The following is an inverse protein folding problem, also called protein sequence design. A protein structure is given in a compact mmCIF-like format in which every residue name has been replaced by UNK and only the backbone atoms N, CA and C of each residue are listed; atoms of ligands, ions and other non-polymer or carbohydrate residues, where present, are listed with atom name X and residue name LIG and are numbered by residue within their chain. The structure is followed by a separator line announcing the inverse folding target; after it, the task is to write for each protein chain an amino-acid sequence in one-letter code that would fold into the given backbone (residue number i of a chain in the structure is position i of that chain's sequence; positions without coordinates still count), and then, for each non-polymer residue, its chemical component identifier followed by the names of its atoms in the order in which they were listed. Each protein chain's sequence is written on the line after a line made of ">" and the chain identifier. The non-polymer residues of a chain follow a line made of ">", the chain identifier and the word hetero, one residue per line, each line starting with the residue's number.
data_IF_992585444840
#
_entry.id   IF_992585444840
#
_cell.length_a   1.000
_cell.length_b   1.000
_cell.length_c   1.000
_cell.angle_alpha   90.00
_cell.angle_beta   90.00
_cell.angle_gamma   90.00
#
_symmetry.space_group_name_H-M   'P 1'
#
loop_
_entity.id
_entity.type
_entity.pdbx_description
1 polymer ?
#
# COMPACT_ATOMS: atom_id res chain seq x y z
N UNK A 1 -4.35 -35.95 6.93
CA UNK A 1 -3.52 -34.53 6.10
C UNK A 1 -3.74 -33.58 6.81
N UNK A 2 -2.91 -32.79 7.49
CA UNK A 2 -3.49 -31.26 7.85
C UNK A 2 -3.80 -30.62 7.05
N UNK A 3 -5.07 -29.52 7.31
CA UNK A 3 -6.03 -29.13 5.76
C UNK A 3 -4.62 -27.43 5.92
N UNK A 4 -3.54 -27.42 4.72
CA UNK A 4 -3.50 -26.27 4.71
C UNK A 4 -3.73 -25.17 4.43
N UNK A 5 -4.16 -24.20 5.01
CA UNK A 5 -4.89 -22.62 4.88
C UNK A 5 -5.12 -22.22 3.78
N UNK A 6 -6.16 -22.43 2.98
CA UNK A 6 -6.47 -21.84 1.68
C UNK A 6 -7.11 -20.75 1.82
N UNK A 7 -7.23 -20.10 3.00
CA UNK A 7 -7.84 -18.64 3.52
C UNK A 7 -7.37 -17.60 3.30
N UNK A 8 -7.60 -16.51 2.45
CA UNK A 8 -7.51 -14.71 2.80
C UNK A 8 -7.11 -14.48 4.12
N UNK A 9 -7.17 -14.75 5.13
CA UNK A 9 -6.99 -14.82 6.72
C UNK A 9 -6.80 -16.12 6.99
N UNK A 10 -5.38 -16.49 7.41
CA UNK A 10 -4.82 -17.76 8.07
C UNK A 10 -5.31 -17.36 9.84
N UNK A 11 -5.80 -18.28 10.26
CA UNK A 11 -5.16 -18.02 11.83
C UNK A 11 -4.42 -18.06 12.39
N UNK A 12 -4.00 -17.84 13.46
CA UNK A 12 -2.95 -18.06 14.32
C UNK A 12 -2.76 -19.38 14.91
N UNK A 13 -3.96 -20.29 14.66
CA UNK A 13 -3.73 -21.91 14.65
C UNK A 13 -3.02 -22.12 13.63
N UNK A 14 -3.60 -21.61 12.28
CA UNK A 14 -3.16 -22.17 11.11
C UNK A 14 -1.06 -22.20 10.93
N UNK A 15 -0.76 -20.70 11.67
CA UNK A 15 0.34 -20.46 11.72
C UNK A 15 1.35 -21.20 12.92
N UNK A 16 0.56 -21.84 13.98
CA UNK A 16 1.25 -22.56 15.18
C UNK A 16 1.71 -23.97 14.15
N UNK A 17 0.64 -24.58 13.09
CA UNK A 17 0.50 -25.95 12.70
C UNK A 17 1.26 -25.72 11.61
N UNK A 18 1.62 -24.82 11.05
CA UNK A 18 2.48 -24.64 9.82
C UNK A 18 3.84 -24.39 10.71
N UNK A 19 4.45 -23.38 11.94
CA UNK A 19 5.70 -23.89 11.86
C UNK A 19 5.89 -25.49 12.27
N UNK A 20 5.33 -25.66 13.40
CA UNK A 20 5.11 -26.84 13.68
C UNK A 20 5.94 -28.11 12.67
N UNK A 21 5.18 -28.03 11.28
CA UNK A 21 5.21 -28.71 10.47
C UNK A 21 6.95 -28.16 9.67
N UNK A 22 6.93 -27.03 9.58
CA UNK A 22 8.44 -26.35 8.77
C UNK A 22 9.56 -27.04 10.43
N UNK A 23 9.20 -26.98 11.56
CA UNK A 23 10.51 -27.69 12.24
C UNK A 23 10.67 -28.78 12.35
N UNK A 24 9.57 -29.58 11.93
CA UNK A 24 10.13 -31.34 11.48
C UNK A 24 10.39 -31.67 10.39
N UNK A 25 10.26 -30.92 9.72
CA UNK A 25 11.16 -30.84 7.90
C UNK A 25 12.66 -30.79 8.62
N UNK A 26 13.25 -31.69 8.01
CA UNK A 26 14.90 -31.56 8.86
C UNK A 26 15.52 -29.74 7.31
N UNK A 27 16.10 -28.87 7.95
CA UNK A 27 16.51 -28.17 7.21
C UNK A 27 17.72 -28.90 5.82
N UNK A 28 16.80 -28.29 4.82
CA UNK A 28 17.25 -29.05 3.75
C UNK A 28 18.01 -28.20 3.51
N UNK A 29 19.86 -28.51 3.45
CA UNK A 29 20.79 -28.04 2.82
C UNK A 29 20.63 -27.34 1.45
N UNK A 30 19.98 -25.80 1.69
CA UNK A 30 19.62 -25.06 0.10
C UNK A 30 19.75 -24.02 0.03
N UNK A 31 20.19 -23.96 -1.39
CA UNK A 31 21.12 -22.55 -1.48
C UNK A 31 19.90 -21.74 -2.29
N UNK A 32 19.87 -20.20 -1.72
CA UNK A 32 18.47 -19.75 -2.31
C UNK A 32 18.85 -19.53 -4.21
N UNK A 33 17.45 -19.11 -4.77
CA UNK A 33 17.42 -19.34 -5.92
C UNK A 33 19.01 -18.43 -6.81
N UNK A 34 19.28 -19.11 -7.66
CA UNK A 34 20.13 -18.86 -8.73
C UNK A 34 20.18 -17.79 -8.73
N UNK A 35 21.49 -16.70 -8.91
CA UNK A 35 21.41 -15.15 -8.95
C UNK A 35 20.94 -14.25 -7.93
N UNK A 36 20.23 -15.08 -6.77
CA UNK A 36 19.60 -14.33 -5.54
C UNK A 36 21.06 -14.18 -4.69
N UNK A 37 20.95 -12.84 -3.54
CA UNK A 37 21.92 -12.26 -2.49
C UNK A 37 21.29 -13.73 -1.24
N UNK A 38 22.82 -14.15 -0.70
CA UNK A 38 22.26 -14.99 0.34
C UNK A 38 21.78 -13.87 1.50
N UNK A 39 21.83 -13.21 1.78
CA UNK A 39 21.57 -11.99 2.42
C UNK A 39 21.47 -10.62 1.99
N UNK A 40 20.17 -9.85 2.56
CA UNK A 40 20.35 -8.36 2.33
C UNK A 40 21.16 -7.72 3.11
N UNK A 41 21.91 -6.76 3.05
CA UNK A 41 22.04 -5.98 3.68
C UNK A 41 21.79 -4.17 3.60
N UNK A 42 21.05 -3.95 4.67
CA UNK A 42 20.34 -2.53 4.62
C UNK A 42 20.12 -2.21 5.59
N UNK A 43 19.72 -0.53 5.94
CA UNK A 43 18.86 -0.08 7.26
C UNK A 43 17.21 -0.61 7.08
N UNK A 44 17.10 -0.66 5.22
CA UNK A 44 15.49 -1.41 4.87
C UNK A 44 15.53 -2.65 6.13
N UNK A 45 16.31 -3.84 6.44
CA UNK A 45 16.25 -4.98 7.03
C UNK A 45 16.21 -4.81 8.47
N UNK A 46 14.82 -5.07 8.91
CA UNK A 46 15.02 -4.96 10.71
C UNK A 46 13.90 -5.71 11.26
N UNK A 47 14.34 -6.12 12.03
CA UNK A 47 12.88 -6.82 12.99
C UNK A 47 11.96 -5.72 13.65
N UNK A 48 10.70 -6.30 14.25
CA UNK A 48 9.83 -5.76 14.92
C UNK A 48 10.68 -4.91 15.84
N UNK A 49 11.72 -5.62 16.86
CA UNK A 49 12.02 -5.18 18.26
C UNK A 49 13.05 -4.10 18.06
N UNK A 50 14.35 -4.19 16.65
CA UNK A 50 14.91 -2.99 16.05
C UNK A 50 14.01 -1.73 15.82
N UNK A 51 13.03 -2.42 15.09
CA UNK A 51 12.28 -0.81 14.61
C UNK A 51 11.77 -0.08 16.07
N UNK A 52 10.93 -1.10 16.84
CA UNK A 52 10.12 -0.65 18.15
C UNK A 52 10.94 0.42 18.50
N UNK A 53 12.42 -0.24 18.62
CA UNK A 53 13.82 0.56 19.97
C UNK A 53 13.30 1.70 19.09
N UNK A 54 13.62 2.20 18.20
CA UNK A 54 13.51 3.61 17.51
C UNK A 54 12.52 4.12 16.89
N UNK A 55 11.13 4.04 17.80
CA UNK A 55 9.79 4.40 17.73
C UNK A 55 9.68 6.08 17.04
N UNK A 56 10.65 7.27 17.95
CA UNK A 56 10.73 8.17 17.75
C UNK A 56 11.27 8.65 16.82
N UNK A 57 12.20 7.80 15.93
CA UNK A 57 12.20 8.45 14.61
C UNK A 57 11.72 7.89 13.40
N UNK A 58 10.31 7.21 13.92
CA UNK A 58 9.53 7.02 12.70
C UNK A 58 8.36 8.78 12.40
N UNK A 59 8.71 9.52 13.20
CA UNK A 59 7.65 10.80 13.06
C UNK A 59 8.63 11.74 12.70
N UNK A 60 8.24 12.72 11.13
CA UNK A 60 8.71 13.82 11.24
C UNK A 60 7.73 14.71 11.97
N UNK A 61 7.46 15.79 12.49
CA UNK A 61 7.17 16.61 13.21
C UNK A 61 7.14 18.14 12.71
N UNK A 62 5.87 18.45 11.98
CA UNK A 62 5.64 19.58 11.82
C UNK A 62 5.70 20.85 12.99
N UNK A 63 6.66 21.66 12.73
CA UNK A 63 6.53 22.94 14.07
C UNK A 63 4.90 23.84 13.48
N UNK A 64 4.75 24.84 14.13
CA UNK A 64 3.89 25.82 14.34
C UNK A 64 4.22 26.58 12.85
N UNK A 65 5.31 27.14 12.64
CA UNK A 65 6.26 27.57 11.70
C UNK A 65 5.96 26.93 10.27
N UNK A 66 6.30 25.71 10.55
CA UNK A 66 5.98 24.69 9.37
C UNK A 66 4.64 24.74 9.02
N UNK A 67 3.60 24.91 10.14
CA UNK A 67 2.54 24.52 9.50
C UNK A 67 1.86 25.84 9.09
N UNK A 68 2.26 26.64 9.42
CA UNK A 68 2.01 28.12 8.41
C UNK A 68 2.30 28.77 7.54
N UNK A 69 3.34 28.24 7.03
CA UNK A 69 4.25 27.85 6.09
C UNK A 69 3.27 27.02 4.64
N UNK A 70 2.87 25.90 5.50
CA UNK A 70 2.10 25.13 4.62
C UNK A 70 0.35 25.82 4.61
N UNK A 71 0.32 26.57 5.31
CA UNK A 71 -1.48 27.24 4.67
C UNK A 71 -1.00 28.44 3.55
N UNK A 72 0.36 28.91 4.50
CA UNK A 72 0.42 30.63 3.07
C UNK A 72 1.12 29.84 1.64
N UNK A 73 1.63 28.70 2.15
CA UNK A 73 1.19 28.03 0.05
C UNK A 73 0.30 27.50 -0.31
N UNK A 74 -0.94 26.81 0.30
CA UNK A 74 -2.18 26.52 0.02
C UNK A 74 -2.59 28.27 -0.10
N UNK A 75 -2.74 28.90 0.27
CA UNK A 75 -3.35 30.58 -0.16
C UNK A 75 -2.64 31.38 -1.23
N UNK A 76 -1.58 30.71 -1.55
CA UNK A 76 -1.18 31.23 -2.49
C UNK A 76 -1.69 30.43 -3.73
N UNK A 77 -1.42 28.91 -3.76
CA UNK A 77 -1.87 28.15 -4.76
C UNK A 77 -3.16 28.21 -5.48
N UNK A 78 -4.56 28.42 -4.53
CA UNK A 78 -5.67 29.02 -4.40
C UNK A 78 -5.85 30.55 -5.13
N UNK A 79 -5.04 31.03 -4.58
CA UNK A 79 -5.02 32.61 -5.43
C UNK A 79 -4.33 32.79 -6.37
N UNK A 80 -3.58 32.00 -6.56
CA UNK A 80 -3.52 32.05 -8.02
C UNK A 80 -3.97 31.57 -9.42
N UNK A 81 -5.01 30.51 -8.86
CA UNK A 81 -6.08 30.19 -9.50
C UNK A 81 -5.36 28.69 -10.30
N UNK A 82 -4.41 28.33 -9.58
CA UNK A 82 -4.08 26.85 -10.51
C UNK A 82 -4.69 25.79 -10.29
N UNK A 83 -4.77 24.70 -11.55
CA UNK A 83 -5.56 23.88 -11.33
C UNK A 83 -4.55 22.57 -10.46
N UNK A 84 -5.18 21.81 -9.75
CA UNK A 84 -4.82 20.43 -8.92
C UNK A 84 -3.61 19.95 -9.60
N UNK A 85 -4.12 19.92 -10.61
CA UNK A 85 -2.91 18.95 -11.58
C UNK A 85 -1.82 19.83 -11.66
N UNK A 86 -1.46 20.74 -11.60
CA UNK A 86 -0.23 21.93 -11.69
C UNK A 86 0.65 21.91 -10.36
N UNK A 87 0.32 21.01 -9.75
CA UNK A 87 0.83 20.72 -8.20
C UNK A 87 2.21 20.61 -8.51
N UNK A 88 3.17 21.41 -8.06
CA UNK A 88 4.37 20.92 -7.99
C UNK A 88 5.88 21.94 -6.78
N UNK A 89 6.99 21.68 -6.22
CA UNK A 89 7.34 22.54 -6.06
C UNK A 89 7.48 24.02 -6.22
N UNK A 90 6.86 24.15 -7.45
CA UNK A 90 7.20 25.80 -7.93
C UNK A 90 5.81 26.49 -7.68
N UNK A 91 4.53 25.70 -7.75
CA UNK A 91 3.06 26.10 -7.55
C UNK A 91 2.77 25.81 -6.14
N UNK A 92 3.34 25.16 -5.22
CA UNK A 92 3.30 24.79 -3.68
C UNK A 92 4.48 25.09 -3.54
N UNK A 93 5.13 26.16 -3.49
CA UNK A 93 6.26 26.82 -2.64
C UNK A 93 6.35 26.95 -1.64
N UNK A 94 7.34 26.34 -0.57
CA UNK A 94 7.83 26.18 1.10
C UNK A 94 8.86 26.34 1.23
N UNK A 95 9.31 26.94 2.48
CA UNK A 95 10.29 27.61 2.30
C UNK A 95 11.26 26.54 2.10
N UNK A 96 12.90 26.71 1.98
CA UNK A 96 14.04 26.14 1.52
C UNK A 96 14.00 25.10 2.81
N UNK A 97 14.55 25.51 3.81
CA UNK A 97 14.18 24.97 5.15
C UNK A 97 12.93 23.62 5.51
N UNK A 98 11.91 24.19 5.17
CA UNK A 98 10.88 22.75 5.36
C UNK A 98 10.89 22.05 4.36
N UNK A 99 11.34 22.73 2.80
CA UNK A 99 11.45 21.42 1.71
C UNK A 99 12.42 20.48 1.86
N UNK A 100 13.42 21.31 2.33
CA UNK A 100 14.93 20.04 2.50
C UNK A 100 14.61 18.90 3.67
N UNK A 101 13.93 19.72 4.87
CA UNK A 101 13.45 18.36 5.92
C UNK A 101 12.50 17.85 5.11
N UNK A 102 11.33 18.09 4.31
CA UNK A 102 10.72 16.81 3.57
C UNK A 102 11.34 16.13 2.33
N UNK A 103 12.71 16.53 1.96
CA UNK A 103 13.29 15.68 1.20
C UNK A 103 14.13 14.69 2.00
N UNK A 104 14.23 14.52 3.50
CA UNK A 104 14.83 13.72 4.35
C UNK A 104 13.78 12.58 4.28
N UNK A 105 12.38 13.31 4.52
CA UNK A 105 11.14 11.95 4.34
C UNK A 105 11.80 10.77 2.88
N UNK A 106 11.59 11.46 2.13
CA UNK A 106 11.76 11.18 0.83
C UNK A 106 13.36 10.01 1.05
N UNK A 107 14.58 10.59 1.43
CA UNK A 107 15.22 9.71 1.70
C UNK A 107 15.30 8.37 2.94
N UNK A 108 14.28 8.69 4.30
CA UNK A 108 14.58 7.59 5.15
C UNK A 108 13.23 6.45 4.52
N UNK A 109 12.45 6.80 3.52
CA UNK A 109 11.65 5.52 2.66
C UNK A 109 12.63 4.95 1.66
N UNK A 110 13.29 5.78 0.53
CA UNK A 110 14.04 4.51 -0.10
C UNK A 110 16.01 4.16 0.84
N UNK A 111 16.19 5.02 1.41
CA UNK A 111 17.47 4.69 2.15
C UNK A 111 17.20 4.14 3.64
N UNK A 112 16.59 4.86 4.41
CA UNK A 112 16.53 4.63 5.60
C UNK A 112 15.54 3.31 6.07
N UNK A 113 14.43 3.52 7.05
CA UNK A 113 13.83 2.03 7.50
C UNK A 113 12.57 1.80 6.56
N UNK A 114 12.15 2.25 5.46
CA UNK A 114 11.74 2.39 4.49
C UNK A 114 10.58 2.77 4.63
N UNK A 115 10.01 4.27 5.70
CA UNK A 115 9.14 4.47 5.86
C UNK A 115 9.11 5.68 6.77
N UNK A 116 8.08 7.07 6.53
CA UNK A 116 8.11 7.79 7.79
C UNK A 116 6.38 8.95 7.61
N UNK A 117 6.47 8.74 9.31
CA UNK A 117 5.22 9.68 9.71
C UNK A 117 5.20 10.92 9.71
N UNK A 118 4.73 11.62 9.01
CA UNK A 118 4.67 13.16 8.97
C UNK A 118 3.43 13.41 9.87
N UNK A 119 3.61 14.49 11.12
CA UNK A 119 2.15 14.82 12.14
C UNK A 119 2.45 16.12 12.25
N UNK A 120 0.93 16.56 12.75
CA UNK A 120 1.27 18.16 13.07
C UNK A 120 -0.07 18.92 12.51
N UNK A 121 -0.45 18.54 11.39
CA UNK A 121 -2.12 18.99 10.51
C UNK A 121 -3.14 18.58 11.23
N UNK A 122 -4.07 19.90 11.41
CA UNK A 122 -5.45 19.31 11.76
C UNK A 122 -5.96 19.10 10.58
N UNK A 123 -6.82 18.09 9.98
CA UNK A 123 -7.86 18.29 8.86
C UNK A 123 -9.08 18.94 8.61
N UNK A 124 -9.18 19.23 9.95
CA UNK A 124 -10.32 20.01 10.39
C UNK A 124 -10.47 21.45 9.71
N UNK A 125 -9.20 22.02 9.66
CA UNK A 125 -8.85 23.39 9.26
C UNK A 125 -8.72 23.57 8.26
N UNK A 126 -9.49 22.54 6.87
CA UNK A 126 -8.84 22.77 5.81
C UNK A 126 -10.10 21.98 5.34
N UNK A 127 -11.28 22.69 4.19
CA UNK A 127 -12.09 21.82 3.30
C UNK A 127 -11.43 20.89 3.01
N UNK A 128 -12.33 19.75 2.07
CA UNK A 128 -12.10 18.84 1.57
C UNK A 128 -11.12 19.18 0.32
N UNK A 129 -11.41 19.84 -0.58
CA UNK A 129 -10.50 20.47 -1.56
C UNK A 129 -8.91 20.75 -1.31
N UNK A 130 -9.03 21.75 0.27
CA UNK A 130 -8.03 22.01 0.65
C UNK A 130 -6.71 20.52 1.42
N UNK A 131 -7.85 19.95 1.97
CA UNK A 131 -6.78 19.05 2.70
C UNK A 131 -6.02 17.78 1.12
N UNK A 132 -6.40 17.48 0.09
CA UNK A 132 -6.09 17.18 -1.07
C UNK A 132 -5.18 17.92 -2.13
N UNK A 133 -5.11 19.24 -2.42
CA UNK A 133 -4.02 20.28 -2.05
C UNK A 133 -2.58 20.13 -1.18
N UNK A 134 -3.02 20.42 -0.06
CA UNK A 134 -1.94 19.88 1.11
C UNK A 134 -1.49 19.36 1.33
N UNK A 135 -2.04 18.24 0.86
CA UNK A 135 -1.75 16.80 0.75
C UNK A 135 -0.64 16.17 -0.46
N UNK A 136 -1.28 16.97 -1.57
CA UNK A 136 -0.33 16.57 -2.96
C UNK A 136 1.22 17.66 -2.85
N UNK A 137 0.57 18.84 -2.16
CA UNK A 137 1.73 19.63 -2.06
C UNK A 137 3.23 19.15 -1.28
N UNK A 138 2.33 18.80 -0.17
CA UNK A 138 3.63 18.23 1.08
C UNK A 138 4.68 17.10 0.39
N UNK A 139 3.59 15.73 -0.43
CA UNK A 139 4.13 14.88 -1.50
C UNK A 139 4.98 15.40 -2.26
N UNK A 140 4.64 16.85 -2.99
CA UNK A 140 5.05 17.13 -4.17
C UNK A 140 6.80 17.56 -3.50
N UNK A 141 6.85 18.05 -2.37
CA UNK A 141 8.42 18.17 -1.50
C UNK A 141 8.94 16.67 -1.12
N UNK A 142 7.95 15.83 -1.07
CA UNK A 142 8.88 14.30 -0.58
C UNK A 142 9.18 12.95 -1.61
N UNK A 143 8.24 13.15 -2.54
CA UNK A 143 8.58 12.46 -3.85
C UNK A 143 7.55 12.47 -4.82
N UNK A 144 7.86 13.73 -5.80
CA UNK A 144 7.37 14.77 -6.45
C UNK A 144 6.38 13.82 -7.75
N UNK A 145 6.98 12.47 -8.46
CA UNK A 145 5.91 12.20 -9.27
C UNK A 145 4.76 11.44 -8.22
N UNK A 146 3.75 12.05 -8.39
CA UNK A 146 2.35 11.41 -8.31
C UNK A 146 2.32 9.83 -9.67
N UNK A 147 2.07 8.54 -8.65
CA UNK A 147 1.29 7.92 -9.88
C UNK A 147 -0.14 7.60 -9.99
N UNK A 148 -0.18 7.10 -11.26
CA UNK A 148 -1.94 7.00 -11.38
C UNK A 148 -2.42 5.52 -10.46
N UNK A 149 -3.68 5.31 -10.36
CA UNK A 149 -4.71 4.59 -9.29
C UNK A 149 -5.25 3.71 -9.72
N UNK A 150 -6.00 4.42 -11.34
CA UNK A 150 -6.58 3.45 -11.70
C UNK A 150 -5.96 3.18 -12.95
N UNK A 151 -7.10 1.87 -13.57
CA UNK A 151 -6.43 1.39 -14.79
C UNK A 151 -6.52 1.97 -16.00
N UNK A 152 -7.59 3.67 -16.46
CA UNK A 152 -7.09 3.94 -17.30
C UNK A 152 -5.91 4.92 -16.79
N UNK A 153 -5.66 4.97 -16.16
CA UNK A 153 -3.91 5.55 -15.95
C UNK A 153 -4.37 7.53 -16.07
N UNK A 154 -5.33 7.65 -15.14
CA UNK A 154 -5.75 9.22 -15.56
C UNK A 154 -5.61 10.15 -13.88
N UNK A 155 -6.19 9.26 -12.68
CA UNK A 155 -6.46 9.47 -11.54
C UNK A 155 -5.03 9.65 -10.97
N UNK A 156 -4.45 10.40 -10.18
CA UNK A 156 -3.38 10.41 -9.61
C UNK A 156 -3.50 10.12 -7.26
N UNK A 157 -4.46 10.59 -7.66
CA UNK A 157 -5.43 10.48 -6.07
C UNK A 157 -6.75 9.94 -5.74
N UNK A 158 -6.75 8.99 -5.07
CA UNK A 158 -7.84 7.87 -4.71
C UNK A 158 -8.22 7.78 -3.15
N UNK A 159 -9.65 8.44 -3.28
CA UNK A 159 -10.32 8.19 -1.85
C UNK A 159 -10.23 6.37 -1.42
N UNK A 160 -9.31 6.24 -0.22
CA UNK A 160 -9.98 5.03 0.90
C UNK A 160 -10.99 5.18 1.82
N UNK A 161 -11.81 5.57 1.22
CA UNK A 161 -12.84 5.29 2.37
C UNK A 161 -13.58 4.19 2.51
N UNK A 162 -14.02 3.46 3.60
CA UNK A 162 -15.01 2.48 3.59
C UNK A 162 -16.03 3.51 3.86
N UNK A 163 -16.71 3.97 2.57
CA UNK A 163 -18.02 3.64 2.00
C UNK A 163 -18.48 2.28 2.40
N UNK A 164 -18.71 2.25 3.80
CA UNK A 164 -20.62 1.04 3.40
C UNK A 164 -21.33 2.29 2.69
N UNK A 165 -21.73 1.60 1.85
CA UNK A 165 -22.82 2.66 0.73
C UNK A 165 -23.77 3.12 1.76
N UNK A 166 -23.53 4.43 2.28
CA UNK A 166 -24.70 5.54 2.06
C UNK A 166 -25.40 5.13 0.78
N UNK A 167 -25.79 4.23 0.05
CA UNK A 167 -26.92 3.47 0.11
C UNK A 167 -28.01 4.40 1.53
N UNK A 168 -28.37 5.50 0.60
CA UNK A 168 -29.26 6.26 1.87
C UNK A 168 -29.98 5.18 2.41
N UNK A 169 -30.14 4.66 3.30
CA UNK A 169 -31.59 4.09 4.37
C UNK A 169 -31.95 5.45 4.53
N UNK A 170 -32.51 5.97 3.61
CA UNK A 170 -33.88 6.49 3.42
C UNK A 170 -34.55 5.58 2.39
N UNK A 171 -35.68 5.05 2.96
CA UNK A 171 -36.17 4.08 2.31
C UNK A 171 -35.63 2.64 2.11
N UNK A 172 -35.36 1.77 2.72
CA UNK A 172 -36.09 0.35 2.39
C UNK A 172 -36.11 -0.24 3.36
N UNK A 173 -37.34 0.34 3.74
CA UNK A 173 -38.24 -1.05 4.37
C UNK A 173 -38.37 -1.62 3.26
N UNK A 174 -38.08 -3.49 3.86
CA UNK A 174 -38.05 -4.51 3.26
C UNK A 174 -37.04 -5.49 2.48
N UNK A 175 -36.25 -6.20 2.91
CA UNK A 175 -35.77 -7.20 2.30
C UNK A 175 -34.26 -7.24 2.95
N UNK A 176 -33.86 -8.48 3.79
CA UNK A 176 -32.66 -9.05 3.53
C UNK A 176 -32.08 -9.37 1.97
N UNK A 177 -31.37 -8.95 1.01
CA UNK A 177 -31.23 -8.90 -0.34
C UNK A 177 -29.60 -9.06 -0.16
N UNK A 178 -29.03 -9.76 -1.25
CA UNK A 178 -27.74 -10.44 -0.84
C UNK A 178 -27.14 -9.88 -1.99
N UNK A 179 -26.41 -8.71 -1.79
CA UNK A 179 -25.60 -7.36 -2.21
C UNK A 179 -24.20 -7.45 -2.22
N UNK A 180 -23.62 -7.98 -0.63
CA UNK A 180 -22.53 -8.09 -0.14
C UNK A 180 -21.55 -8.72 -0.89
N UNK A 181 -22.29 -9.75 -2.06
CA UNK A 181 -21.22 -10.71 -2.73
C UNK A 181 -20.62 -10.18 -3.70
N UNK A 182 -19.43 -9.51 -3.63
CA UNK A 182 -18.16 -8.73 -4.63
C UNK A 182 -17.18 -7.80 -4.09
N UNK A 183 -17.21 -7.18 -2.80
CA UNK A 183 -16.26 -6.11 -2.57
C UNK A 183 -14.99 -6.36 -2.36
N UNK A 184 -14.16 -6.16 -2.31
CA UNK A 184 -12.60 -6.42 -2.70
C UNK A 184 -12.34 -5.66 -0.54
N UNK A 185 -11.26 -6.19 0.10
CA UNK A 185 -11.16 -6.14 1.44
C UNK A 185 -11.00 -4.77 1.85
N UNK A 186 -10.35 -3.91 1.18
CA UNK A 186 -9.75 -2.65 1.16
C UNK A 186 -10.94 -1.90 1.44
N UNK A 187 -11.98 -2.00 0.79
CA UNK A 187 -13.49 -1.13 1.13
C UNK A 187 -14.39 -2.08 1.98
N UNK A 188 -14.34 -2.63 2.78
CA UNK A 188 -14.80 -2.94 4.19
C UNK A 188 -13.91 -3.23 5.29
N UNK A 189 -14.83 -3.44 6.24
CA UNK A 189 -14.30 -3.03 7.64
C UNK A 189 -13.52 -4.50 8.60
N UNK A 190 -13.61 -5.72 7.43
CA UNK A 190 -12.04 -6.89 7.51
C UNK A 190 -10.77 -5.78 7.87
N UNK A 191 -9.85 -7.20 8.54
CA UNK A 191 -8.71 -6.89 8.26
C UNK A 191 -8.47 -7.34 6.49
N UNK A 192 -7.37 -6.76 6.22
CA UNK A 192 -6.32 -6.52 4.98
C UNK A 192 -4.94 -7.62 5.42
N UNK A 193 -4.81 -8.32 4.49
CA UNK A 193 -3.73 -9.36 4.64
C UNK A 193 -2.46 -8.40 4.35
N UNK A 194 -1.41 -9.44 4.77
CA UNK A 194 0.25 -8.35 4.55
C UNK A 194 0.14 -8.77 2.74
N UNK A 195 0.33 -7.45 2.14
CA UNK A 195 0.89 -7.35 0.85
C UNK A 195 1.13 -6.00 0.19
N UNK A 196 1.55 -5.84 -0.95
CA UNK A 196 2.29 -4.75 -1.62
C UNK A 196 1.03 -3.99 -2.71
N UNK A 197 1.12 -2.83 -2.62
CA UNK A 197 0.16 -2.22 -3.61
C UNK A 197 0.82 -2.65 -5.09
N UNK A 198 2.18 -2.57 -5.00
CA UNK A 198 2.63 -2.16 -6.84
C UNK A 198 3.33 -1.06 -6.83
N UNK A 199 3.12 -0.24 -5.62
CA UNK A 199 3.92 1.16 -6.42
C UNK A 199 5.20 1.41 -5.68
N UNK A 200 6.31 2.17 -5.80
CA UNK A 200 7.00 2.85 -5.12
C UNK A 200 7.08 2.96 -3.50
N UNK A 201 6.16 3.98 -3.56
CA UNK A 201 5.91 5.19 -2.60
C UNK A 201 4.63 4.87 -1.91
N UNK A 202 3.87 4.18 -1.71
CA UNK A 202 2.81 4.19 -0.54
C UNK A 202 2.19 4.96 0.23
N UNK A 203 1.31 6.16 -0.15
CA UNK A 203 1.62 7.56 0.57
C UNK A 203 -0.14 7.62 1.44
N UNK A 204 -0.60 7.40 2.76
CA UNK A 204 -1.83 7.72 2.74
C UNK A 204 -1.90 8.54 4.38
N UNK A 205 -3.18 9.95 4.04
CA UNK A 205 -3.05 10.70 4.65
C UNK A 205 -4.35 10.59 5.34
N UNK A 206 -4.68 10.58 7.01
CA UNK A 206 -5.78 10.49 7.85
C UNK A 206 -6.57 11.43 8.36
N UNK A 207 -7.50 11.44 7.38
CA UNK A 207 -8.62 12.67 7.76
C UNK A 207 -9.38 12.47 9.11
N UNK A 208 -9.80 11.00 9.10
CA UNK A 208 -10.50 10.27 9.73
C UNK A 208 -9.89 8.92 10.94
N UNK A 209 -9.35 8.89 11.71
CA UNK A 209 -9.53 7.60 12.29
C UNK A 209 -10.97 6.64 12.84
N UNK A 210 -10.95 5.37 12.81
CA UNK A 210 -12.26 4.35 13.70
C UNK A 210 -12.11 4.48 14.90
N UNK A 211 -12.97 4.17 15.56
CA UNK A 211 -13.13 3.72 17.14
C UNK A 211 -12.00 3.25 17.58
N UNK A 212 -12.31 1.75 17.30
CA UNK A 212 -11.11 0.53 17.51
C UNK A 212 -10.96 0.22 16.14
N UNK A 213 -9.19 -0.05 16.22
CA UNK A 213 -8.28 -1.22 15.37
C UNK A 213 -8.10 -0.49 14.24
N UNK A 214 -7.99 -1.07 13.16
CA UNK A 214 -8.01 -0.72 11.95
C UNK A 214 -6.33 -0.17 11.50
N UNK A 215 -5.69 -0.12 12.46
CA UNK A 215 -4.07 0.18 12.57
C UNK A 215 -3.44 -0.24 11.20
N UNK A 216 -2.53 0.43 10.65
CA UNK A 216 -1.48 0.15 9.70
C UNK A 216 -0.11 -0.69 10.25
N UNK A 217 -0.03 -2.05 9.79
CA UNK A 217 0.87 -2.27 10.07
C UNK A 217 1.86 -2.72 8.97
N UNK A 218 3.19 -3.08 9.07
CA UNK A 218 4.14 -2.72 8.50
C UNK A 218 5.02 -4.00 8.47
N UNK A 219 6.04 -4.92 7.79
CA UNK A 219 7.11 -5.98 8.23
C UNK A 219 7.69 -5.33 6.97
N UNK A 220 9.25 -5.74 7.39
CA UNK A 220 9.81 -5.27 6.59
C UNK A 220 10.23 -6.43 5.62
N UNK A 221 10.14 -6.32 3.77
CA UNK A 221 9.73 -7.74 2.88
C UNK A 221 11.49 -8.25 3.04
N UNK A 222 12.75 -7.58 2.82
CA UNK A 222 13.71 -7.67 2.95
C UNK A 222 14.23 -8.50 4.18
N UNK A 223 13.93 -8.12 5.71
CA UNK A 223 13.96 -8.97 6.39
C UNK A 223 13.36 -10.43 6.32
N UNK A 224 12.14 -10.22 6.01
CA UNK A 224 11.52 -11.84 5.48
C UNK A 224 12.02 -12.55 4.88
N UNK A 225 12.34 -11.56 3.76
CA UNK A 225 13.51 -12.42 2.42
C UNK A 225 15.03 -13.45 3.25
N UNK A 226 15.14 -12.43 4.10
CA UNK A 226 16.88 -12.99 4.65
C UNK A 226 16.34 -14.27 5.86
N UNK A 227 14.92 -14.41 6.98
CA UNK A 227 14.43 -15.22 7.15
C UNK A 227 14.44 -16.48 6.53
N UNK A 228 14.18 -16.05 4.92
CA UNK A 228 13.64 -17.79 3.94
C UNK A 228 14.63 -18.33 3.78
N UNK A 229 15.95 -16.85 3.56
CA UNK A 229 17.16 -17.63 2.88
C UNK A 229 17.83 -18.02 3.82
N UNK A 230 17.35 -17.65 5.23
CA UNK A 230 18.24 -19.29 6.10
C UNK A 230 17.59 -20.32 6.41
N UNK A 231 16.05 -19.85 6.77
CA UNK A 231 15.37 -21.26 7.35
C UNK A 231 15.17 -22.07 6.04
N UNK A 232 14.17 -21.71 4.65
CA UNK A 232 13.21 -22.11 4.30
C UNK A 232 13.79 -22.03 2.32
N UNK A 233 15.03 -21.36 2.16
CA UNK A 233 15.08 -21.51 0.84
C UNK A 233 14.69 -21.58 -0.53
N UNK A 234 13.90 -23.47 0.00
CA UNK A 234 12.34 -23.77 -1.18
C UNK A 234 11.30 -22.72 -1.36
N UNK A 235 11.40 -22.13 -0.29
CA UNK A 235 10.12 -21.14 -0.50
C UNK A 235 10.07 -20.15 -1.27
N UNK A 236 11.57 -19.22 -1.03
CA UNK A 236 12.42 -18.24 -2.21
C UNK A 236 12.18 -18.98 -3.78
N UNK A 237 12.37 -20.05 -3.64
CA UNK A 237 12.30 -20.76 -4.55
C UNK A 237 11.07 -20.68 -5.66
N UNK A 238 10.05 -21.13 -4.84
CA UNK A 238 8.48 -20.79 -5.32
C UNK A 238 7.71 -19.66 -5.71
N UNK A 239 8.37 -18.58 -4.49
CA UNK A 239 8.14 -17.80 -4.94
C UNK A 239 8.83 -16.73 -6.49
N UNK A 240 9.90 -17.50 -7.00
CA UNK A 240 10.33 -16.61 -8.06
C UNK A 240 9.96 -17.18 -9.56
N UNK A 241 8.95 -18.52 -9.51
CA UNK A 241 8.50 -19.33 -10.42
C UNK A 241 6.81 -18.36 -10.49
N UNK A 242 6.29 -18.59 -11.76
CA UNK A 242 5.63 -17.46 -12.52
C UNK A 242 3.82 -18.26 -11.80
N UNK A 243 3.48 -17.04 -11.12
CA UNK A 243 2.27 -16.91 -10.70
C UNK A 243 0.85 -16.64 -11.53
N UNK A 244 -0.02 -17.25 -11.37
CA UNK A 244 -1.31 -16.78 -11.96
C UNK A 244 -2.27 -15.95 -11.26
N UNK A 245 -2.26 -14.73 -11.18
CA UNK A 245 -2.71 -13.88 -10.74
C UNK A 245 -4.33 -13.55 -11.18
N UNK A 246 -5.30 -13.04 -10.49
CA UNK A 246 -6.92 -13.06 -10.74
C UNK A 246 -6.79 -11.26 -10.84
N UNK A 247 -7.26 -10.75 -11.87
CA UNK A 247 -7.47 -9.74 -11.58
C UNK A 247 -8.58 -9.29 -11.26
N UNK A 248 -9.73 -10.09 -10.82
CA UNK A 248 -10.89 -10.01 -10.48
C UNK A 248 -12.17 -8.59 -11.24
N UNK A 249 -11.25 -8.63 -12.87
CA UNK A 249 -11.80 -7.39 -13.76
C UNK A 249 -12.25 -8.36 -14.84
N UNK A 250 -13.29 -7.74 -15.79
CA UNK A 250 -13.54 -8.61 -17.05
C UNK A 250 -11.94 -8.55 -17.77
N UNK A 251 -12.23 -9.85 -17.96
CA UNK A 251 -10.85 -10.06 -18.78
C UNK A 251 -10.59 -10.30 -20.23
N UNK A 252 -11.47 -9.03 -20.66
CA UNK A 252 -11.47 -9.09 -22.42
C UNK A 252 -10.73 -7.22 -22.28
N UNK A 253 -11.02 -6.75 -20.82
CA UNK A 253 -9.71 -5.64 -20.48
C UNK A 253 -8.84 -5.53 -19.62
N UNK A 254 -8.81 -6.11 -18.89
CA UNK A 254 -7.67 -6.97 -17.39
C UNK A 254 -7.85 -8.49 -17.44
N UNK A 255 -7.08 -9.04 -18.47
CA UNK A 255 -6.76 -10.50 -18.21
C UNK A 255 -5.64 -10.86 -17.07
N UNK A 256 -6.14 -12.12 -16.74
CA UNK A 256 -5.03 -12.25 -15.75
C UNK A 256 -3.84 -11.94 -16.11
N UNK A 257 -3.04 -11.91 -15.02
CA UNK A 257 -1.34 -11.62 -14.79
C UNK A 257 -0.54 -12.71 -14.41
N UNK A 258 0.56 -13.52 -15.36
CA UNK A 258 1.30 -14.04 -14.92
C UNK A 258 2.65 -13.79 -14.64
N UNK A 259 3.17 -13.96 -13.20
CA UNK A 259 4.46 -13.19 -13.55
C UNK A 259 4.88 -13.71 -11.81
N UNK A 260 6.34 -13.97 -11.33
CA UNK A 260 6.74 -14.38 -9.60
C UNK A 260 6.32 -13.02 -8.96
N UNK A 261 6.40 -13.76 -7.88
CA UNK A 261 5.94 -12.98 -6.55
C UNK A 261 7.50 -12.34 -6.11
N UNK A 262 8.36 -12.82 -6.44
CA UNK A 262 9.49 -12.71 -5.60
C UNK A 262 10.58 -12.38 -6.95
N UNK A 263 11.04 -11.41 -7.35
CA UNK A 263 12.24 -10.77 -8.58
C UNK A 263 13.45 -10.69 -8.11
N UNK A 264 14.30 -10.75 -8.86
CA UNK A 264 15.57 -9.87 -8.67
C UNK A 264 15.74 -8.65 -9.39
N UNK A 265 16.42 -7.47 -9.20
CA UNK A 265 16.49 -6.61 -9.44
C UNK A 265 17.58 -6.72 -10.17
N UNK A 266 18.29 -5.32 -11.27
CA UNK A 266 20.00 -5.44 -11.67
C UNK A 266 20.88 -5.46 -10.78
N UNK A 267 20.60 -4.62 -9.41
CA UNK A 267 21.22 -4.29 -8.62
C UNK A 267 21.61 -4.91 -7.49
N UNK A 268 21.18 -6.75 -7.46
CA UNK A 268 21.53 -7.31 -7.21
C UNK A 268 20.20 -6.93 -5.45
N UNK A 269 19.61 -6.33 -5.47
CA UNK A 269 18.28 -6.11 -4.75
C UNK A 269 17.03 -7.10 -5.32
N UNK A 270 16.30 -6.99 -4.21
CA UNK A 270 15.02 -8.13 -4.29
C UNK A 270 13.47 -7.48 -4.54
N UNK A 271 12.69 -7.51 -5.18
CA UNK A 271 11.30 -7.07 -5.24
C UNK A 271 10.30 -7.64 -5.35
N UNK A 272 9.62 -7.92 -3.43
CA UNK A 272 8.49 -8.76 -3.33
C UNK A 272 6.84 -8.06 -4.00
N UNK A 273 6.56 -8.46 -5.26
CA UNK A 273 5.45 -8.24 -5.13
C UNK A 273 4.26 -9.16 -4.57
N UNK A 274 3.68 -8.84 -3.74
CA UNK A 274 3.09 -10.01 -2.83
C UNK A 274 1.28 -9.45 -2.53
N UNK A 275 0.73 -10.43 -2.98
CA UNK A 275 -0.72 -10.06 -2.68
C UNK A 275 -1.69 -11.50 -2.20
N UNK A 276 -1.74 -12.10 -1.53
CA UNK A 276 -3.06 -13.43 -1.35
C UNK A 276 -4.21 -13.12 -2.14
N UNK A 277 -4.66 -11.98 -2.14
CA UNK A 277 -5.94 -11.72 -2.24
C UNK A 277 -6.29 -12.38 -3.96
N UNK A 278 -5.20 -11.87 -4.89
CA UNK A 278 -5.14 -12.80 -6.42
C UNK A 278 -5.44 -14.20 -6.85
N UNK A 279 -4.56 -14.75 -5.62
CA UNK A 279 -4.39 -16.17 -5.67
C UNK A 279 -5.35 -17.04 -4.61
N UNK A 280 -6.00 -16.64 -3.84
CA UNK A 280 -6.91 -17.57 -2.78
C UNK A 280 -8.06 -17.08 -2.97
N UNK A 281 -8.62 -15.74 -3.94
CA UNK A 281 -9.72 -14.65 -3.86
C UNK A 281 -10.00 -14.84 -2.07
N UNK A 282 -11.26 -14.48 -2.05
CA UNK A 282 -12.24 -14.20 -0.46
C UNK A 282 -13.45 -14.10 -0.51
N UNK A 283 -14.25 -13.02 -0.38
CA UNK A 283 -15.68 -13.32 -0.54
C UNK A 283 -15.80 -12.55 -1.51
N UNK A 284 -15.71 -12.28 -2.48
CA UNK A 284 -14.95 -12.50 -3.66
C UNK A 284 -14.11 -13.59 -4.51
N UNK A 285 -15.02 -14.66 -5.28
CA UNK A 285 -14.67 -16.03 -5.40
C UNK A 285 -13.56 -15.60 -6.93
N UNK A 286 -12.15 -16.30 -6.66
CA UNK A 286 -11.75 -16.41 -7.74
C UNK A 286 -12.04 -17.21 -8.79
N UNK A 287 -11.96 -17.18 -10.28
CA UNK A 287 -12.58 -17.66 -11.04
C UNK A 287 -11.90 -19.32 -11.32
N UNK A 288 -12.66 -20.16 -10.99
CA UNK A 288 -12.24 -21.20 -11.75
C UNK A 288 -11.39 -21.87 -12.66
N UNK A 289 -11.64 -21.06 -13.77
CA UNK A 289 -10.96 -20.79 -14.93
C UNK A 289 -9.33 -20.96 -14.94
N UNK A 290 -9.21 -20.54 -13.69
CA UNK A 290 -7.38 -20.62 -13.52
C UNK A 290 -6.82 -21.47 -12.72
N UNK A 291 -5.47 -21.90 -13.05
CA UNK A 291 -4.93 -23.02 -12.78
C UNK A 291 -5.55 -22.32 -10.73
N UNK A 292 -5.47 -23.76 -10.06
CA UNK A 292 -5.89 -23.58 -8.68
C UNK A 292 -4.33 -23.70 -7.92
N UNK A 293 -4.46 -22.97 -7.34
CA UNK A 293 -2.62 -22.99 -6.60
C UNK A 293 -2.42 -23.90 -6.26
N UNK A 294 -0.97 -24.52 -6.52
CA UNK A 294 -0.64 -26.07 -5.65
C UNK A 294 0.04 -25.93 -4.15
N UNK A 295 0.08 -26.83 -3.24
CA UNK A 295 0.48 -27.02 -1.87
C UNK A 295 1.32 -26.09 -1.72
N UNK A 296 2.60 -25.91 -2.78
CA UNK A 296 3.73 -25.31 -2.57
C UNK A 296 3.35 -24.00 -2.27
N UNK A 297 2.97 -23.63 -3.45
CA UNK A 297 2.30 -22.22 -3.62
C UNK A 297 1.88 -21.73 -2.17
N UNK A 298 0.64 -22.62 -1.68
CA UNK A 298 -0.26 -22.17 -0.46
C UNK A 298 0.74 -22.05 0.63
N UNK A 299 2.09 -23.21 0.86
CA UNK A 299 2.77 -23.00 1.91
C UNK A 299 3.79 -22.13 1.54
N UNK A 300 3.90 -21.63 0.53
CA UNK A 300 4.42 -19.94 0.54
C UNK A 300 3.89 -18.85 0.76
N UNK A 301 2.75 -18.80 0.34
CA UNK A 301 1.55 -17.68 0.84
C UNK A 301 1.36 -17.35 2.52
N UNK A 302 1.40 -18.43 2.89
CA UNK A 302 1.58 -18.62 4.12
C UNK A 302 2.63 -18.10 5.22
N UNK A 303 3.78 -19.31 4.51
CA UNK A 303 4.92 -18.36 5.36
C UNK A 303 5.34 -16.77 5.20
N UNK A 304 4.96 -16.32 3.92
CA UNK A 304 5.07 -14.89 4.14
C UNK A 304 4.35 -13.93 4.72
N UNK A 305 3.20 -14.64 4.97
CA UNK A 305 2.04 -14.07 5.66
C UNK A 305 2.87 -14.02 7.50
N UNK A 306 2.69 -14.77 7.71
CA UNK A 306 3.01 -15.34 9.18
C UNK A 306 4.31 -15.07 9.68
N UNK A 307 5.36 -15.16 8.90
CA UNK A 307 6.78 -13.98 9.16
C UNK A 307 6.30 -12.65 9.13
N UNK A 308 5.27 -12.12 8.45
CA UNK A 308 5.21 -10.63 8.40
C UNK A 308 4.28 -10.19 9.72
N UNK A 309 3.06 -11.06 9.82
CA UNK A 309 2.68 -11.04 11.22
C UNK A 309 3.53 -11.21 12.59
N UNK A 310 4.65 -12.01 12.24
CA UNK A 310 5.42 -11.75 13.68
C UNK A 310 6.69 -11.28 13.81
N UNK A 311 6.87 -10.08 12.62
CA UNK A 311 7.67 -9.07 12.28
C UNK A 311 7.37 -7.80 12.26
N UNK A 312 5.81 -8.02 12.10
CA UNK A 312 5.20 -6.10 11.84
C UNK A 312 5.07 -5.44 13.21
N UNK A 313 5.61 -4.28 13.05
CA UNK A 313 5.17 -2.84 13.83
C UNK A 313 3.93 -2.02 13.52
N UNK A 314 2.95 -2.08 14.44
CA UNK A 314 1.94 -1.16 14.04
C UNK A 314 2.27 0.29 14.29
N UNK A 315 1.71 1.08 13.07
CA UNK A 315 1.90 2.48 13.15
C UNK A 315 0.65 3.22 14.07
N UNK A 316 0.86 4.15 14.86
CA UNK A 316 -0.05 4.66 16.27
C UNK A 316 -0.23 6.53 15.15
N UNK A 317 -0.64 6.02 14.42
CA UNK A 317 -1.17 7.03 13.24
C UNK A 317 -2.27 7.44 13.84
N UNK A 318 -2.61 9.20 14.05
CA UNK A 318 -4.02 9.09 14.00
C UNK A 318 -4.20 10.21 13.13
N UNK A 319 -5.21 11.11 13.65
CA UNK A 319 -5.75 12.16 12.77
C UNK A 319 -5.20 13.58 12.58
N UNK A 320 -4.92 13.29 11.24
CA UNK A 320 -3.73 14.49 10.61
C UNK A 320 -2.31 14.23 10.12
N UNK A 321 -1.88 13.25 10.37
CA UNK A 321 -0.90 11.94 9.77
C UNK A 321 -0.82 11.73 8.91
N UNK A 322 -0.19 11.98 7.92
CA UNK A 322 0.75 11.06 6.49
C UNK A 322 1.33 10.70 6.83
N UNK A 323 1.45 9.20 6.24
CA UNK A 323 2.61 7.94 6.30
C UNK A 323 3.02 7.86 4.86
N UNK A 324 4.47 7.99 4.63
CA UNK A 324 4.94 7.42 3.14
C UNK A 324 5.87 5.95 4.06
N UNK A 325 5.38 5.16 2.22
CA UNK A 325 5.64 3.72 3.02
C UNK A 325 6.56 3.08 1.92
N UNK A 326 7.68 2.90 1.61
CA UNK A 326 8.56 2.39 0.50
C UNK A 326 7.92 0.59 0.20
N UNK A 327 6.87 1.10 -0.48
CA UNK A 327 6.23 -0.88 -1.14
C UNK A 327 6.90 -1.33 -2.12
N UNK A 328 7.99 -1.53 -2.34
CA UNK A 328 9.18 -2.29 -2.95
C UNK A 328 9.85 -3.14 -1.74
N UNK A 329 10.53 -2.18 -0.40
CA UNK A 329 10.59 -2.97 0.69
C UNK A 329 10.14 -3.71 2.25
N UNK A 330 8.87 -2.94 1.47
CA UNK A 330 8.14 -3.08 3.36
C UNK A 330 6.57 -3.67 2.48
N UNK A 331 6.34 -4.71 3.48
CA UNK A 331 4.73 -5.53 3.08
C UNK A 331 3.71 -4.39 3.97
N UNK A 332 2.67 -4.39 3.76
CA UNK A 332 1.83 -3.79 4.79
C UNK A 332 0.10 -4.08 4.97
N UNK A 333 -0.16 -3.87 6.08
CA UNK A 333 -1.64 -4.42 6.15
C UNK A 333 -2.41 -4.01 6.65
N UNK A 334 -3.66 -4.02 6.69
CA UNK A 334 -4.52 -3.42 8.13
C UNK A 334 -5.38 -4.27 8.91
N UNK A 335 -5.38 -3.96 10.16
CA UNK A 335 -6.55 -4.43 10.93
C UNK A 335 -8.11 -4.75 10.95
N UNK A 336 -8.42 -5.15 11.37
CA UNK A 336 -9.79 -5.20 11.42
C UNK A 336 -10.44 -3.85 12.37
N UNK A 337 -11.58 -3.53 12.02
CA UNK A 337 -12.18 -2.34 12.88
C UNK A 337 -13.36 -2.54 13.14
N UNK A 338 -13.95 -1.64 14.04
CA UNK A 338 -15.21 -1.24 14.35
C UNK A 338 -15.57 -0.11 13.90
N UNK A 339 -16.60 0.30 12.80
CA UNK A 339 -17.79 1.20 12.23
C UNK A 339 -19.06 1.78 13.19
N UNK A 340 -19.30 2.12 14.01
CA UNK A 340 -20.39 2.46 15.02
C UNK A 340 -21.48 3.45 14.21
N UNK A 341 -22.62 3.22 13.71
CA UNK A 341 -23.49 3.86 13.49
C UNK A 341 -23.01 4.96 14.65
N UNK A 342 -23.03 6.29 13.67
CA UNK A 342 -22.67 8.00 14.16
C UNK A 342 -21.61 7.95 14.52
N UNK A 343 -20.07 7.39 14.95
CA UNK A 343 -19.15 7.81 14.96
C UNK A 343 -18.46 7.92 13.76
N UNK A 344 -17.14 8.60 13.79
CA UNK A 344 -16.07 9.17 12.84
C UNK A 344 -15.95 7.91 12.06
N UNK A 345 -16.10 8.05 10.79
CA UNK A 345 -15.39 7.06 10.14
C UNK A 345 -13.98 7.12 9.74
N UNK A 346 -13.37 5.63 9.50
CA UNK A 346 -11.84 5.64 8.64
C UNK A 346 -11.85 6.36 7.71
N UNK A 347 -11.14 7.67 7.36
CA UNK A 347 -11.43 8.14 6.07
C UNK A 347 -9.39 8.55 5.47
N UNK A 348 -9.10 7.85 4.84
CA UNK A 348 -7.78 8.29 4.16
C UNK A 348 -8.07 8.68 2.86
N UNK A 349 -6.85 9.27 2.22
CA UNK A 349 -6.68 9.83 0.94
C UNK A 349 -5.14 8.95 1.20
N UNK A 350 -5.47 8.40 -0.20
CA UNK A 350 -4.22 7.40 -0.75
C UNK A 350 -3.32 8.24 -1.94
N UNK A 351 -1.59 8.23 -2.21
CA UNK A 351 -1.05 8.65 -3.38
C UNK A 351 -0.19 7.33 -3.72
N UNK A 352 -0.01 7.19 -4.79
CA UNK A 352 1.38 6.28 -5.20
C UNK A 352 2.38 7.62 -5.39
N UNK A 353 3.43 7.42 -5.30
CA UNK A 353 4.54 8.26 -5.38
C UNK A 353 5.58 7.82 -5.78
N UNK A 354 6.35 8.41 -6.55
CA UNK A 354 7.83 8.24 -7.08
C UNK A 354 9.15 9.26 -7.32
N UNK A 355 10.30 9.20 -6.80
CA UNK A 355 11.00 10.03 -6.56
C UNK A 355 12.29 10.01 -7.52
N UNK A 356 12.09 10.46 -9.13
CA UNK A 356 12.82 9.96 -10.34
C UNK A 356 14.75 10.41 -9.56
N UNK A 357 14.95 10.97 -8.80
CA UNK A 357 16.40 11.02 -8.08
C UNK A 357 17.20 9.58 -7.10
N UNK A 358 15.87 9.00 -6.73
CA UNK A 358 15.87 8.06 -6.03
C UNK A 358 15.50 6.79 -6.14
N UNK A 359 14.56 6.36 -6.98
CA UNK A 359 13.96 5.45 -7.54
C UNK A 359 15.11 4.35 -7.78
N UNK A 360 14.76 3.11 -7.38
CA UNK A 360 15.35 1.92 -7.78
C UNK A 360 14.75 1.04 -9.18
N UNK A 361 16.02 1.06 -9.52
CA UNK A 361 15.47 -0.63 -11.16
C UNK A 361 14.22 -1.24 -10.49
N UNK A 362 13.47 -1.54 -10.84
CA UNK A 362 12.22 -2.54 -11.15
C UNK A 362 12.73 -3.72 -11.85
N UNK A 363 11.95 -4.96 -11.35
CA UNK A 363 12.37 -6.06 -12.24
C UNK A 363 11.79 -5.96 -13.63
N UNK A 364 12.00 -6.45 -14.45
CA UNK A 364 11.85 -6.69 -15.64
C UNK A 364 10.06 -6.74 -15.90
N UNK A 365 9.45 -7.86 -15.03
CA UNK A 365 7.69 -8.02 -15.64
C UNK A 365 6.76 -6.78 -14.90
N UNK A 366 7.52 -5.71 -14.31
CA UNK A 366 7.02 -4.42 -13.63
C UNK A 366 7.46 -3.47 -14.44
N UNK A 367 8.49 -3.25 -15.29
CA UNK A 367 8.64 -2.09 -15.96
C UNK A 367 7.61 -1.62 -16.92
N UNK A 368 6.74 -2.21 -17.11
CA UNK A 368 5.58 -1.82 -18.21
C UNK A 368 4.35 -1.07 -17.36
N UNK A 369 4.37 -1.87 -16.36
CA UNK A 369 3.36 -1.47 -15.07
C UNK A 369 3.90 0.00 -14.39
N UNK A 370 4.84 0.28 -14.45
CA UNK A 370 5.80 1.36 -13.63
C UNK A 370 5.96 2.18 -14.82
N UNK A 371 5.91 2.30 -15.68
CA UNK A 371 5.93 2.90 -16.84
C UNK A 371 4.90 3.96 -17.18
N UNK A 372 3.73 3.28 -17.15
CA UNK A 372 1.65 3.51 -16.88
C UNK A 372 1.95 4.06 -16.07
N UNK A 373 2.07 3.76 -14.90
CA UNK A 373 1.77 4.45 -13.66
C UNK A 373 2.53 5.48 -13.61
N UNK A 374 3.78 6.00 -13.82
CA UNK A 374 4.65 7.11 -13.64
C UNK A 374 4.96 8.13 -14.77
N UNK A 375 4.49 7.34 -15.99
CA UNK A 375 5.14 8.13 -17.37
C UNK A 375 3.87 8.77 -17.69
N UNK A 376 4.09 9.15 -19.07
CA UNK A 376 2.91 10.06 -20.30
C UNK A 376 1.64 9.03 -20.33
N UNK A 377 0.60 9.37 -19.76
CA UNK A 377 -0.67 8.67 -20.15
C UNK A 377 -1.42 9.30 -21.52
N UNK A 378 -1.31 9.86 -22.33
CA UNK A 378 -2.09 10.89 -23.24
C UNK A 378 -0.97 10.47 -24.63
N UNK A 379 -1.30 10.14 -26.16
CA UNK A 379 -0.60 9.52 -27.20
C UNK A 379 0.53 10.62 -27.87
N UNK A 380 0.70 11.72 -27.15
CA UNK A 380 1.25 13.02 -27.33
C UNK A 380 3.25 13.16 -26.37
N UNK A 381 2.61 12.23 -25.84
CA UNK A 381 3.59 11.86 -24.88
C UNK A 381 3.72 12.64 -23.39
N UNK A 382 2.37 13.95 -23.19
CA UNK A 382 2.10 14.09 -22.52
C UNK A 382 1.76 13.72 -21.30
N UNK A 383 1.79 14.18 -20.05
CA UNK A 383 1.57 13.44 -18.78
C UNK A 383 0.09 14.32 -18.65
N UNK A 384 -1.21 13.75 -17.81
CA UNK A 384 -1.99 14.59 -17.61
C UNK A 384 -2.75 14.06 -16.34
N UNK A 385 -2.89 15.12 -15.31
CA UNK A 385 -3.22 14.27 -13.91
C UNK A 385 -5.01 14.71 -13.63
N UNK A 386 -5.88 13.68 -13.44
CA UNK A 386 -7.25 13.77 -12.79
C UNK A 386 -6.75 13.83 -11.07
N UNK A 387 -7.79 14.74 -10.26
CA UNK A 387 -7.77 14.37 -8.94
C UNK A 387 -9.23 14.84 -9.05
N UNK A 388 -9.74 13.53 -8.03
CA UNK A 388 -11.22 13.11 -7.86
C UNK A 388 -11.83 14.58 -7.01
N UNK A 389 -11.98 15.91 -7.49
CA UNK A 389 -12.39 16.64 -6.64
C UNK A 389 -13.47 16.46 -6.04
N UNK A 390 -14.96 16.02 -5.98
CA UNK A 390 -16.13 15.74 -5.48
C UNK A 390 -15.39 14.95 -4.61
N UNK A 391 -15.47 15.38 -3.17
CA UNK A 391 -15.14 14.52 -1.46
C UNK A 391 -16.22 15.23 -0.99
N UNK A 392 -17.36 16.16 -1.71
CA UNK A 392 -18.26 16.88 -0.68
C UNK A 392 -19.62 15.59 -0.27
N UNK A 393 -19.82 15.76 0.62
CA UNK A 393 -20.47 14.51 1.65
C UNK A 393 -22.26 14.02 0.88
N UNK A 394 -22.50 14.24 -0.27
CA UNK A 394 -23.37 13.46 -1.14
C UNK A 394 -22.92 12.06 -1.99
N UNK A 395 -23.13 11.02 -1.34
CA UNK A 395 -22.83 9.42 -1.70
C UNK A 395 -23.53 9.53 -3.26
N UNK A 396 -22.43 10.16 -4.08
CA UNK A 396 -22.47 8.89 -5.52
C UNK A 396 -21.96 7.79 -5.75
N UNK A 397 -22.90 6.37 -6.28
CA UNK A 397 -22.38 5.51 -6.39
C UNK A 397 -21.33 5.70 -8.05
N UNK A 398 -20.01 5.39 -7.39
CA UNK A 398 -19.45 5.26 -8.32
C UNK A 398 -18.14 3.98 -8.35
N UNK A 399 -19.05 2.54 -9.13
CA UNK A 399 -18.48 1.60 -9.26
C UNK A 399 -17.18 1.52 -10.20
N UNK A 400 -17.07 3.18 -10.92
CA UNK A 400 -16.17 3.09 -11.37
C UNK A 400 -14.30 2.91 -10.61
N UNK A 401 -14.21 3.24 -9.38
CA UNK A 401 -13.09 3.33 -8.65
C UNK A 401 -12.29 1.74 -8.31
N UNK A 402 -12.01 1.27 -9.89
CA UNK A 402 -10.89 0.12 -10.05
C UNK A 402 -9.41 0.23 -10.08
N UNK A 403 -9.25 0.36 -8.67
CA UNK A 403 -7.77 0.26 -8.15
C UNK A 403 -6.81 -0.34 -9.13
N UNK A 404 -5.86 -0.09 -9.16
CA UNK A 404 -4.71 -0.89 -9.55
C UNK A 404 -4.12 -1.47 -8.66
N UNK A 405 -4.59 -2.29 -7.64
CA UNK A 405 -4.21 -2.72 -6.72
C UNK A 405 -4.70 -4.41 -7.07
#
# INVERSE_FOLDING_TARGET
>A
MAAVCASYHPSPLDAARFWEKQRSRHVVDGQVPSGYPKNLTSPLVWTREEAEEKNTDWFFILTGDDIDAVNSALSRFEGAGHEMSSISTETFALPHGLSSRLREVSNQCYRGIGFQVLRGLDPSQYTAKQNAIVYAGIAAHIAPRRGFLDIEYERVMGRLQILILQCQVRNFQRGRDASHRGTAPAFTDAAVSFHTDNCEILSLYCLSAPFSGGRTLLASSWQIYNELAKKNPKILKTLTEPWVLDTFKDYSKAPPVTRPLLEKTEEASVLLRFSRYPVTGWQRKRSSALPAPTQVQIDALDALQFLAASNCISLPMEKGDMVFINDMALVHARESFDEDEGRAQRHLLKMYLHDPSQHWPVAPSARSKWARMYGANRPNGERQESFEEAYDSTGGDDERAQTNG
#
